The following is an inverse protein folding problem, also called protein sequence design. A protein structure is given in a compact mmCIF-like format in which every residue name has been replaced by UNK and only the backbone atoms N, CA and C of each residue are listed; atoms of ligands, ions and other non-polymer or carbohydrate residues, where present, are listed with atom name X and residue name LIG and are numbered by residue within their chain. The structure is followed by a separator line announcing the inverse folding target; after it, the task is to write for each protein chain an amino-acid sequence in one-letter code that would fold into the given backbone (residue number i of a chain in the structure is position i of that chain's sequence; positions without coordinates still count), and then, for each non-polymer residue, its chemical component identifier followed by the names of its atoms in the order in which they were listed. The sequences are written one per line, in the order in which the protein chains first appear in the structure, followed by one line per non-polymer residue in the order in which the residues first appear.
data_IF_465852390554
#
_entry.id   IF_465852390554
#
_cell.length_a   1.000
_cell.length_b   1.000
_cell.length_c   1.000
_cell.angle_alpha   90.00
_cell.angle_beta   90.00
_cell.angle_gamma   90.00
#
_symmetry.space_group_name_H-M   'P 1'
#
loop_
_entity.id
_entity.type
_entity.pdbx_description
1 polymer ?
#
# COMPACT_ATOMS: atom_id res chain seq x y z
N UNK A 1 -15.00 -5.79 -3.08
CA UNK A 1 -14.60 -6.36 -4.50
C UNK A 1 -15.65 -6.39 -5.61
N UNK A 2 -17.00 -6.87 -5.45
CA UNK A 2 -17.87 -7.07 -6.14
C UNK A 2 -18.07 -6.21 -6.89
N UNK A 3 -17.95 -4.38 -6.49
CA UNK A 3 -18.46 -3.71 -7.37
C UNK A 3 -16.92 -3.11 -8.73
N UNK A 4 -15.76 -3.80 -8.01
CA UNK A 4 -14.50 -3.48 -8.69
C UNK A 4 -14.16 -4.33 -9.72
N UNK A 5 -14.84 -5.49 -9.84
CA UNK A 5 -14.68 -6.67 -10.52
C UNK A 5 -16.02 -6.00 -11.58
N UNK A 6 -17.00 -5.76 -11.36
CA UNK A 6 -17.81 -4.97 -12.35
C UNK A 6 -17.18 -3.80 -13.13
N UNK A 7 -16.13 -2.84 -12.78
CA UNK A 7 -15.52 -1.59 -13.10
C UNK A 7 -14.69 -2.31 -14.23
N UNK A 8 -13.94 -3.33 -13.47
CA UNK A 8 -12.99 -4.09 -14.27
C UNK A 8 -13.30 -4.73 -15.72
N UNK A 9 -14.74 -6.28 -15.33
CA UNK A 9 -15.27 -6.54 -16.60
C UNK A 9 -16.06 -5.41 -17.70
N UNK A 10 -16.03 -4.28 -17.26
CA UNK A 10 -16.84 -3.22 -18.27
C UNK A 10 -15.35 -2.36 -19.11
N UNK A 11 -14.00 -2.00 -18.29
CA UNK A 11 -13.51 -2.07 -18.91
C UNK A 11 -12.72 -3.00 -19.84
N UNK A 12 -12.83 -4.22 -19.75
CA UNK A 12 -12.32 -5.12 -20.81
C UNK A 12 -13.38 -5.53 -21.93
N UNK A 13 -14.88 -5.63 -21.65
CA UNK A 13 -15.90 -5.76 -22.32
C UNK A 13 -16.09 -4.58 -23.41
N UNK A 14 -15.56 -3.38 -22.64
CA UNK A 14 -15.73 -2.11 -23.64
C UNK A 14 -14.02 -1.80 -24.88
N UNK A 15 -13.29 -2.67 -24.02
CA UNK A 15 -11.74 -1.92 -24.34
C UNK A 15 -11.06 -0.64 -24.66
N UNK A 16 -11.82 -0.07 -23.12
CA UNK A 16 -11.39 1.56 -22.41
C UNK A 16 -10.30 0.89 -21.33
N UNK A 17 -9.51 2.43 -21.32
CA UNK A 17 -8.60 2.27 -20.56
C UNK A 17 -8.97 2.54 -19.32
N UNK A 18 -8.45 2.08 -17.89
CA UNK A 18 -8.77 1.89 -16.60
C UNK A 18 -7.41 2.04 -16.03
N UNK A 19 -7.00 2.78 -14.80
CA UNK A 19 -6.48 3.11 -13.91
C UNK A 19 -6.56 2.95 -12.81
N UNK A 20 -6.27 3.14 -11.40
CA UNK A 20 -6.42 4.30 -10.45
C UNK A 20 -5.16 4.48 -9.69
N UNK A 21 -5.37 5.40 -9.15
CA UNK A 21 -4.68 6.45 -8.32
C UNK A 21 -3.39 5.94 -6.95
N UNK A 22 -2.57 5.84 -7.69
CA UNK A 22 -1.45 4.71 -6.66
C UNK A 22 -0.10 5.70 -6.73
N UNK A 23 -0.27 7.11 -6.19
CA UNK A 23 0.87 7.56 -6.67
C UNK A 23 2.05 7.36 -5.85
N UNK A 24 1.90 6.70 -5.13
CA UNK A 24 3.12 6.18 -4.25
C UNK A 24 4.21 5.25 -4.81
N UNK A 25 3.61 4.81 -6.06
CA UNK A 25 4.51 3.65 -6.95
C UNK A 25 5.61 4.78 -7.96
N UNK A 26 5.02 6.31 -8.04
CA UNK A 26 6.19 7.34 -8.80
C UNK A 26 6.80 7.90 -7.76
N UNK A 27 7.20 7.32 -6.57
CA UNK A 27 8.00 7.97 -5.71
C UNK A 27 9.38 7.58 -6.01
N UNK A 28 10.60 8.59 -5.62
CA UNK A 28 12.01 8.30 -6.08
C UNK A 28 12.66 6.62 -5.59
N UNK A 29 12.21 6.73 -4.45
CA UNK A 29 12.60 5.61 -3.20
C UNK A 29 11.73 4.16 -4.01
N UNK A 30 10.18 4.53 -4.44
CA UNK A 30 9.55 3.24 -4.45
C UNK A 30 10.26 2.75 -5.61
N UNK A 31 9.90 3.48 -7.13
CA UNK A 31 10.33 3.23 -8.38
C UNK A 31 12.22 2.52 -8.43
N UNK A 32 12.80 3.00 -7.37
CA UNK A 32 14.03 2.37 -7.15
C UNK A 32 14.29 1.62 -6.64
N UNK A 33 13.34 0.81 -5.44
CA UNK A 33 13.02 -0.55 -4.99
C UNK A 33 12.54 -1.41 -6.33
N UNK A 34 11.54 -0.75 -7.09
CA UNK A 34 11.31 -1.86 -7.69
C UNK A 34 12.26 -2.29 -8.72
N UNK A 35 13.24 -1.52 -8.81
CA UNK A 35 14.30 -2.00 -10.01
C UNK A 35 14.78 -2.87 -9.71
N UNK A 36 15.40 -3.11 -7.85
CA UNK A 36 16.24 -3.77 -6.99
C UNK A 36 15.76 -4.83 -6.66
N UNK A 37 14.12 -5.08 -6.78
CA UNK A 37 13.47 -6.03 -6.56
C UNK A 37 13.67 -6.53 -7.99
N UNK A 38 13.23 -6.12 -9.28
CA UNK A 38 13.09 -6.56 -10.60
C UNK A 38 14.45 -7.13 -11.22
N UNK A 39 15.48 -6.52 -10.77
CA UNK A 39 16.60 -7.56 -10.38
C UNK A 39 17.42 -8.40 -9.70
N UNK A 40 16.33 -8.69 -8.77
CA UNK A 40 16.61 -9.86 -8.42
C UNK A 40 17.30 -10.16 -7.17
N UNK A 41 17.50 -8.63 -7.22
CA UNK A 41 18.92 -8.33 -5.72
C UNK A 41 18.44 -8.43 -4.16
N UNK A 42 17.41 -8.71 -4.10
CA UNK A 42 16.92 -9.02 -3.16
C UNK A 42 16.23 -10.78 -2.75
N UNK A 43 16.54 -11.34 -4.13
CA UNK A 43 16.54 -12.64 -4.05
C UNK A 43 14.97 -13.38 -4.06
N UNK A 44 14.23 -14.14 -3.60
CA UNK A 44 12.87 -14.74 -3.50
C UNK A 44 12.34 -13.85 -2.23
N UNK A 45 11.58 -13.21 -2.57
CA UNK A 45 11.16 -12.10 -0.88
C UNK A 45 10.16 -13.09 -0.48
N UNK A 46 10.00 -13.45 0.78
CA UNK A 46 9.31 -14.45 1.83
C UNK A 46 8.28 -13.51 2.67
N UNK A 47 9.03 -12.57 2.92
CA UNK A 47 8.80 -11.42 3.85
C UNK A 47 8.50 -10.27 3.93
N UNK A 48 7.21 -9.57 3.93
CA UNK A 48 7.15 -8.37 3.70
C UNK A 48 6.31 -7.69 5.16
N UNK A 49 6.47 -6.06 5.35
CA UNK A 49 5.43 -5.32 6.18
C UNK A 49 5.18 -4.45 5.20
N UNK A 50 3.47 -4.14 5.44
CA UNK A 50 2.95 -2.85 4.50
C UNK A 50 2.55 -1.80 5.74
N UNK A 51 3.00 -1.01 6.04
CA UNK A 51 2.93 0.35 6.61
C UNK A 51 1.91 1.51 6.09
N UNK A 52 1.08 1.86 7.27
CA UNK A 52 0.27 2.88 6.76
C UNK A 52 -0.37 3.41 8.28
N UNK A 53 0.62 3.44 9.36
CA UNK A 53 0.22 3.89 10.74
C UNK A 53 0.69 5.56 10.94
N UNK A 54 -0.41 6.61 11.38
CA UNK A 54 -0.64 7.57 12.38
C UNK A 54 -0.57 7.60 13.22
N UNK A 55 -0.07 8.52 14.47
CA UNK A 55 -0.24 8.17 15.76
C UNK A 55 -1.68 9.03 15.73
N UNK A 56 -2.02 10.23 15.33
CA UNK A 56 -3.10 11.29 15.41
C UNK A 56 -3.35 11.93 14.13
N UNK A 57 -4.09 11.46 13.06
CA UNK A 57 -4.10 12.07 12.31
C UNK A 57 -5.45 11.37 11.40
N UNK A 58 -6.88 11.68 12.09
CA UNK A 58 -7.68 11.31 11.37
C UNK A 58 -8.42 12.70 10.58
N UNK A 59 -8.73 11.98 9.74
CA UNK A 59 -9.46 12.86 8.23
C UNK A 59 -10.80 13.40 9.38
N UNK A 60 -10.83 14.62 9.40
CA UNK A 60 -12.27 15.01 9.63
C UNK A 60 -13.03 15.97 8.83
N UNK A 61 -13.07 15.59 7.48
CA UNK A 61 -13.47 16.63 6.67
C UNK A 61 -14.66 15.50 5.70
N UNK A 62 -15.22 16.23 5.23
CA UNK A 62 -15.83 15.06 4.20
C UNK A 62 -16.53 13.96 4.44
N UNK A 63 -16.55 12.65 4.35
CA UNK A 63 -17.32 11.56 4.06
C UNK A 63 -16.25 10.39 4.89
N UNK A 64 -15.14 10.71 5.32
CA UNK A 64 -14.32 9.98 6.06
C UNK A 64 -14.37 9.16 7.15
N UNK A 65 -15.11 10.09 7.90
CA UNK A 65 -15.89 8.97 9.84
C UNK A 65 -16.87 8.18 9.05
N UNK A 66 -17.94 8.16 7.81
CA UNK A 66 -18.96 7.76 7.88
C UNK A 66 -18.90 6.24 7.12
N UNK A 67 -19.28 5.03 7.75
CA UNK A 67 -19.20 4.29 7.04
C UNK A 67 -20.06 3.45 5.74
N UNK A 68 -21.37 4.31 6.01
CA UNK A 68 -22.36 3.82 4.37
C UNK A 68 -21.73 4.74 3.67
N UNK A 69 -20.85 5.95 4.00
CA UNK A 69 -20.39 6.78 2.44
C UNK A 69 -18.88 6.73 2.32
N UNK A 70 -18.67 6.43 3.25
CA UNK A 70 -16.82 6.34 2.90
C UNK A 70 -16.54 4.48 2.84
N UNK A 71 -16.91 3.42 3.31
CA UNK A 71 -17.01 1.72 3.12
C UNK A 71 -16.14 1.50 4.18
N UNK A 72 -14.88 2.32 4.72
CA UNK A 72 -14.64 2.23 5.58
C UNK A 72 -13.71 3.04 6.21
N UNK A 73 -12.79 2.84 7.20
CA UNK A 73 -11.33 3.87 7.69
C UNK A 73 -9.96 3.44 7.36
N UNK A 74 -9.13 4.00 7.95
CA UNK A 74 -7.66 3.70 7.91
C UNK A 74 -7.26 2.69 6.65
N UNK A 75 -8.37 1.50 6.51
CA UNK A 75 -7.63 0.77 6.64
C UNK A 75 -7.79 0.45 4.49
N UNK A 76 -9.03 1.24 4.08
CA UNK A 76 -8.92 1.46 2.61
C UNK A 76 -8.55 3.30 2.52
N UNK A 77 -8.27 4.01 3.03
CA UNK A 77 -7.90 5.25 2.82
C UNK A 77 -6.54 4.81 2.78
N UNK A 78 -5.81 4.57 3.82
CA UNK A 78 -4.19 4.71 3.70
C UNK A 78 -3.75 3.49 3.31
N UNK A 79 -4.60 2.35 4.03
CA UNK A 79 -3.68 1.27 4.46
C UNK A 79 -3.72 0.33 2.50
N UNK A 80 -4.84 1.03 1.71
CA UNK A 80 -4.50 0.50 0.43
C UNK A 80 -3.10 0.94 -0.96
N UNK A 81 -3.15 1.88 -0.05
CA UNK A 81 -1.48 2.68 -0.65
C UNK A 81 -0.52 1.81 -0.45
N UNK A 82 -0.35 1.12 1.35
CA UNK A 82 0.69 0.77 1.60
C UNK A 82 0.94 -0.89 1.48
N UNK A 83 -0.33 -1.46 0.94
CA UNK A 83 -0.66 -2.74 0.63
C UNK A 83 -0.30 -2.87 -0.69
N UNK A 84 -0.91 -1.66 -1.91
CA UNK A 84 -0.28 -1.89 -3.33
C UNK A 84 0.98 -1.79 -3.73
N UNK A 85 1.71 -0.64 -2.59
CA UNK A 85 2.91 -0.47 -2.86
C UNK A 85 3.79 -2.01 -2.36
N UNK A 86 3.49 -2.49 -1.43
CA UNK A 86 4.37 -3.66 -1.20
C UNK A 86 4.09 -4.55 -2.01
N UNK A 87 2.89 -5.55 -2.31
CA UNK A 87 2.63 -6.10 -4.01
C UNK A 87 3.23 -5.90 -5.16
N UNK A 88 3.02 -4.52 -5.37
CA UNK A 88 3.72 -3.91 -6.47
C UNK A 88 5.33 -4.40 -6.81
N UNK A 89 5.83 -3.87 -5.55
CA UNK A 89 7.60 -4.04 -5.44
C UNK A 89 7.64 -5.72 -5.27
N UNK A 90 7.09 -6.54 -4.64
CA UNK A 90 7.34 -7.65 -4.44
C UNK A 90 6.94 -8.51 -6.42
N UNK A 91 5.81 -7.63 -6.72
CA UNK A 91 5.38 -8.09 -7.95
C UNK A 91 4.55 -9.65 -7.85
N UNK A 92 3.80 -9.71 -6.84
CA UNK A 92 3.06 -10.69 -6.19
C UNK A 92 2.06 -10.51 -5.97
N UNK A 93 0.99 -11.12 -6.51
CA UNK A 93 -0.41 -10.87 -6.86
C UNK A 93 -1.58 -11.86 -6.51
N UNK A 94 -0.84 -13.05 -5.76
CA UNK A 94 -1.55 -14.31 -5.57
C UNK A 94 -1.72 -14.52 -3.83
N UNK A 95 -2.82 -13.81 -3.17
CA UNK A 95 -3.39 -14.26 -2.35
C UNK A 95 -3.60 -15.55 -1.91
N UNK A 96 -3.19 -16.55 -1.00
CA UNK A 96 -3.98 -17.91 -0.26
C UNK A 96 -4.44 -17.89 0.36
N UNK A 97 -4.71 -16.76 1.42
CA UNK A 97 -4.99 -16.74 2.81
C UNK A 97 -5.09 -15.39 3.38
N UNK A 98 -5.77 -14.64 3.73
CA UNK A 98 -6.41 -13.42 4.85
C UNK A 98 -7.18 -13.74 6.24
N UNK A 99 -5.97 -13.08 6.68
CA UNK A 99 -6.72 -12.89 8.31
C UNK A 99 -6.29 -11.65 8.91
N UNK A 100 -7.86 -10.82 9.91
CA UNK A 100 -7.29 -9.80 10.28
C UNK A 100 -7.76 -9.34 11.15
N UNK A 101 -7.89 -8.07 12.01
CA UNK A 101 -8.86 -7.28 12.95
C UNK A 101 -9.21 -5.55 12.61
N UNK A 102 -9.65 -5.35 12.97
CA UNK A 102 -10.04 -3.98 13.16
C UNK A 102 -10.63 -3.55 14.54
N UNK A 103 -10.32 -2.40 14.72
CA UNK A 103 -10.39 -2.07 16.08
C UNK A 103 -10.83 -0.05 15.99
N UNK A 104 -12.03 0.07 16.50
CA UNK A 104 -12.72 1.40 17.11
C UNK A 104 -12.29 2.09 18.37
N UNK A 105 -11.10 1.79 18.88
CA UNK A 105 -10.61 2.20 20.28
C UNK A 105 -10.53 3.38 20.94
N UNK A 106 -10.09 4.52 19.78
CA UNK A 106 -9.63 5.82 19.77
C UNK A 106 -11.35 6.48 19.19
N UNK A 107 -11.55 5.81 18.26
CA UNK A 107 -12.66 6.88 17.84
C UNK A 107 -13.92 7.16 18.78
N UNK A 108 -13.91 6.58 19.97
CA UNK A 108 -15.08 7.20 21.14
C UNK A 108 -14.62 8.33 21.84
N UNK A 109 -13.32 8.81 21.73
CA UNK A 109 -12.76 9.36 22.90
C UNK A 109 -12.98 10.82 22.25
N UNK A 110 -13.76 11.64 22.99
CA UNK A 110 -14.13 13.02 23.22
C UNK A 110 -12.96 13.91 22.86
N UNK A 111 -12.70 15.18 23.05
CA UNK A 111 -11.80 15.96 22.56
C UNK A 111 -10.21 15.83 22.26
N UNK A 112 -10.45 14.30 21.62
CA UNK A 112 -9.16 14.02 21.54
C UNK A 112 -7.80 15.31 20.74
N UNK A 113 -6.50 15.08 20.79
CA UNK A 113 -5.46 15.13 19.96
C UNK A 113 -5.64 14.75 18.54
N UNK A 114 -6.20 16.35 17.32
CA UNK A 114 -5.43 15.40 16.56
C UNK A 114 -5.04 16.15 15.08
N UNK A 115 -4.18 15.81 14.20
CA UNK A 115 -3.63 17.24 13.75
C UNK A 115 -4.11 17.94 12.69
N UNK A 116 -5.72 17.46 12.68
CA UNK A 116 -6.89 18.33 11.85
C UNK A 116 -7.89 18.82 13.09
N UNK A 117 -7.89 18.90 14.18
CA UNK A 117 -8.76 19.24 14.81
C UNK A 117 -9.46 17.84 15.76
N UNK A 118 -10.44 17.67 16.69
CA UNK A 118 -10.77 16.81 17.00
C UNK A 118 -12.40 16.33 15.88
N UNK A 119 -11.78 15.27 16.35
CA UNK A 119 -13.54 14.50 15.52
C UNK A 119 -14.73 14.34 16.72
N UNK A 120 -15.86 14.02 15.93
CA UNK A 120 -17.08 13.83 16.65
C UNK A 120 -17.24 12.30 16.88
N UNK A 121 -17.18 11.90 18.41
CA UNK A 121 -17.26 10.69 18.50
C UNK A 121 -18.44 9.48 17.52
N UNK A 122 -19.61 10.56 17.88
CA UNK A 122 -20.79 10.17 16.99
C UNK A 122 -21.14 10.12 15.55
N UNK A 123 -20.33 10.70 15.09
CA UNK A 123 -20.29 10.45 13.23
C UNK A 123 -18.83 9.84 13.10
N UNK A 124 -18.13 9.10 13.83
CA UNK A 124 -16.97 8.54 13.38
C UNK A 124 -17.38 6.83 14.18
N UNK A 125 -17.68 6.41 12.79
CA UNK A 125 -18.39 5.36 12.44
C UNK A 125 -17.81 3.75 12.00
N UNK A 126 -16.63 4.30 11.57
CA UNK A 126 -15.69 3.48 10.91
C UNK A 126 -14.82 2.68 11.81
N UNK A 127 -13.70 2.09 11.35
CA UNK A 127 -12.24 1.66 12.50
C UNK A 127 -11.71 2.53 12.41
N UNK A 128 -10.73 3.08 12.92
CA UNK A 128 -9.79 3.41 13.64
C UNK A 128 -8.12 2.93 13.32
N UNK A 129 -8.47 1.98 13.68
CA UNK A 129 -6.84 0.90 13.15
C UNK A 129 -7.50 -0.73 12.15
N UNK A 130 -6.69 -0.73 11.64
CA UNK A 130 -6.94 -2.33 11.26
C UNK A 130 -5.10 -3.01 10.69
N UNK A 131 -5.28 -4.18 11.33
CA UNK A 131 -4.03 -4.83 11.29
C UNK A 131 -4.92 -6.21 10.14
N UNK A 132 -3.86 -6.77 9.09
CA UNK A 132 -3.80 -7.97 8.79
C UNK A 132 -2.87 -8.24 8.62
N UNK A 133 -2.70 -10.21 8.56
CA UNK A 133 -1.58 -11.23 7.87
C UNK A 133 -2.00 -11.60 6.59
N UNK A 134 -1.94 -11.71 5.59
CA UNK A 134 -1.55 -12.05 3.93
C UNK A 134 -0.62 -13.53 4.06
N UNK A 135 -1.01 -14.65 3.92
CA UNK A 135 -0.34 -15.49 2.67
C UNK A 135 -0.71 -15.53 1.44
N UNK A 136 0.55 -15.60 0.92
CA UNK A 136 0.62 -15.23 -0.83
C UNK A 136 0.99 -17.36 -1.33
N UNK A 137 0.42 -17.46 -1.99
CA UNK A 137 0.36 -18.99 -2.48
C UNK A 137 2.07 -19.26 -2.60
N UNK A 138 2.86 -18.36 -3.36
CA UNK A 138 4.28 -19.02 -3.20
C UNK A 138 5.10 -18.84 -2.06
N UNK A 139 4.11 -18.85 -0.44
CA UNK A 139 4.74 -18.95 0.41
C UNK A 139 4.89 -17.60 1.52
N UNK A 140 4.97 -16.84 0.67
CA UNK A 140 5.48 -15.50 1.05
C UNK A 140 4.48 -14.92 2.25
N UNK A 141 4.63 -14.01 3.30
CA UNK A 141 4.25 -13.82 3.96
C UNK A 141 4.21 -11.76 4.28
N UNK A 142 2.57 -11.17 4.04
CA UNK A 142 3.06 -9.81 4.13
C UNK A 142 1.63 -9.16 5.61
N UNK A 143 2.48 -8.44 6.46
CA UNK A 143 1.44 -7.86 7.47
C UNK A 143 1.23 -6.73 6.98
N UNK A 144 0.21 -6.19 7.23
CA UNK A 144 -0.35 -4.92 6.87
C UNK A 144 -0.76 -4.41 7.70
N UNK A 145 -0.47 -2.98 8.64
CA UNK A 145 -1.31 -2.59 9.48
C UNK A 145 -1.34 -0.80 9.10
N UNK A 146 -2.42 -0.38 9.03
CA UNK A 146 -3.33 0.86 8.94
C UNK A 146 -3.91 1.27 10.12
N UNK A 147 -3.75 2.86 10.32
CA UNK A 147 -4.30 3.36 11.47
C UNK A 147 -4.09 5.02 11.21
N UNK A 148 -5.24 5.61 11.35
CA UNK A 148 -5.52 6.98 11.58
C UNK A 148 -5.21 7.96 13.44
N UNK A 149 -5.13 6.39 14.13
CA UNK A 149 -5.12 6.66 15.69
C UNK A 149 -4.84 5.89 16.16
N UNK A 150 -3.33 5.83 16.56
CA UNK A 150 -2.64 4.76 17.49
C UNK A 150 -1.90 5.37 18.80
N UNK A 151 -1.56 4.28 19.64
CA UNK A 151 -0.99 4.86 20.89
C UNK A 151 0.65 4.30 20.31
N UNK A 152 1.43 4.93 19.71
CA UNK A 152 2.59 4.50 19.39
C UNK A 152 3.63 5.33 18.70
N UNK A 153 4.38 5.62 18.86
CA UNK A 153 5.72 6.55 18.12
C UNK A 153 6.11 6.29 16.79
N UNK A 154 5.98 4.59 16.75
CA UNK A 154 6.83 4.33 15.22
C UNK A 154 5.13 4.42 14.41
N UNK A 155 5.50 5.73 13.51
CA UNK A 155 4.52 6.49 12.51
C UNK A 155 4.85 6.10 11.00
N UNK A 156 4.63 4.99 10.25
CA UNK A 156 5.16 5.68 8.77
C UNK A 156 4.17 5.01 8.10
N UNK A 157 3.77 5.77 6.97
CA UNK A 157 2.66 5.71 5.92
C UNK A 157 3.06 5.50 4.74
N UNK A 158 2.96 4.78 3.74
CA UNK A 158 2.92 4.13 2.58
C UNK A 158 4.85 3.70 2.50
N UNK A 159 4.75 2.70 3.88
CA UNK A 159 6.38 2.37 3.71
C UNK A 159 6.18 0.49 3.74
N UNK A 160 7.08 0.12 2.70
CA UNK A 160 7.21 -1.21 2.76
C UNK A 160 8.97 -1.10 3.68
N UNK A 161 8.78 -2.97 4.15
CA UNK A 161 9.82 -3.79 4.37
C UNK A 161 9.99 -5.41 3.86
N UNK A 162 11.27 -5.47 3.25
CA UNK A 162 10.69 -6.88 2.56
C UNK A 162 12.32 -7.38 2.97
N UNK A 163 11.84 -8.61 2.89
CA UNK A 163 13.12 -9.72 3.15
C UNK A 163 12.73 -10.70 2.49
N UNK A 164 14.21 -10.89 1.71
CA UNK A 164 14.61 -11.99 0.59
C UNK A 164 15.36 -12.90 0.87
N UNK A 165 16.13 -13.61 0.61
CA UNK A 165 16.73 -14.71 0.99
C UNK A 165 18.11 -14.21 0.64
N UNK A 166 18.61 -13.34 -0.57
CA UNK A 166 19.82 -12.53 -1.09
C UNK A 166 19.96 -11.41 0.13
N UNK A 167 18.58 -10.57 0.16
CA UNK A 167 18.72 -9.29 1.02
C UNK A 167 17.40 -8.74 1.49
N UNK A 168 17.56 -7.14 2.13
CA UNK A 168 16.33 -6.93 2.36
C UNK A 168 16.40 -5.46 1.71
N UNK A 169 15.23 -4.63 2.10
CA UNK A 169 15.15 -3.04 2.16
C UNK A 169 13.79 -2.63 2.98
N UNK A 170 14.32 -1.58 3.70
CA UNK A 170 13.04 -0.71 4.13
C UNK A 170 13.13 0.86 4.00
N UNK A 171 11.91 1.22 4.04
CA UNK A 171 12.28 2.60 4.14
C UNK A 171 12.01 3.44 5.22
N UNK A 172 12.68 3.06 5.82
CA UNK A 172 12.66 3.09 7.18
C UNK A 172 13.89 4.11 7.85
N UNK A 173 15.16 4.63 6.77
CA UNK A 173 16.05 4.96 6.67
C UNK A 173 16.25 6.37 7.77
N UNK A 174 17.10 7.25 7.30
CA UNK A 174 17.18 8.82 8.32
C UNK A 174 16.30 9.84 6.81
N UNK A 175 14.60 10.04 7.90
CA UNK A 175 14.12 10.59 7.40
C UNK A 175 12.87 10.04 6.55
N UNK A 176 12.93 8.72 6.50
CA UNK A 176 12.16 7.49 5.88
C UNK A 176 12.78 7.34 4.72
N UNK A 177 14.26 7.41 4.46
CA UNK A 177 15.05 6.95 3.32
C UNK A 177 15.02 5.81 3.19
N UNK A 178 15.24 5.17 1.62
CA UNK A 178 15.60 3.83 1.52
C UNK A 178 16.77 3.22 1.86
N UNK A 179 16.76 1.89 2.80
CA UNK A 179 18.18 1.51 3.14
C UNK A 179 17.77 0.01 2.19
N UNK A 180 18.86 -0.45 1.56
CA UNK A 180 18.86 -1.94 1.29
C UNK A 180 20.09 -2.45 2.35
N UNK A 181 19.81 -4.14 2.61
CA UNK A 181 20.48 -4.43 3.25
C UNK A 181 21.05 -5.90 2.55
N UNK A 182 22.55 -6.48 2.96
CA UNK A 182 22.91 -7.60 2.37
C UNK A 182 23.94 -7.99 3.64
N UNK A 183 24.55 -9.19 2.62
CA UNK A 183 25.72 -10.06 2.94
C UNK A 183 27.23 -9.66 2.04
N UNK A 184 28.08 -9.34 2.62
CA UNK A 184 29.35 -9.91 0.98
C UNK A 184 30.33 -9.44 2.40
N UNK A 185 31.35 -10.69 1.36
CA UNK A 185 32.56 -10.81 2.05
C UNK A 185 32.53 -11.67 3.86
N UNK A 186 31.06 -11.73 4.17
CA UNK A 186 30.70 -12.67 4.97
C UNK A 186 30.75 -11.25 6.36
N UNK A 187 30.36 -10.42 6.22
CA UNK A 187 29.45 -9.13 7.14
C UNK A 187 28.44 -8.93 5.80
N UNK A 188 27.04 -8.45 7.05
CA UNK A 188 26.36 -7.85 6.81
C UNK A 188 26.75 -6.29 6.32
N UNK A 189 26.14 -6.14 5.33
CA UNK A 189 25.56 -3.99 4.84
C UNK A 189 24.59 -3.79 4.79
N UNK A 190 24.73 -2.36 4.95
CA UNK A 190 23.05 -1.33 4.71
C UNK A 190 24.22 -0.64 3.59
N UNK A 191 22.80 -0.15 2.82
CA UNK A 191 23.45 1.02 1.36
C UNK A 191 22.54 1.90 1.84
N UNK A 192 22.53 2.99 1.78
CA UNK A 192 21.24 3.77 1.84
C UNK A 192 21.65 4.84 0.21
N UNK A 193 20.68 4.46 -0.77
CA UNK A 193 20.95 5.25 -2.25
C UNK A 193 20.93 6.50 -2.00
N UNK A 194 21.63 7.30 -3.09
CA UNK A 194 21.54 8.96 -3.09
C UNK A 194 20.32 8.76 -4.15
N UNK A 195 19.35 9.30 -3.69
CA UNK A 195 17.87 9.65 -4.88
C UNK A 195 17.51 11.12 -4.77
N UNK A 196 18.75 11.90 -4.04
CA UNK A 196 18.88 13.75 -4.53
C UNK A 196 19.46 13.47 -5.84
N UNK A 197 19.08 14.32 -6.66
CA UNK A 197 19.52 14.33 -7.84
C UNK A 197 20.96 15.11 -7.48
N UNK A 198 22.02 14.93 -7.83
CA UNK A 198 23.25 15.34 -7.59
C UNK A 198 23.61 15.82 -8.49
N UNK A 199 24.02 17.36 -8.14
CA UNK A 199 24.25 18.42 -8.89
C UNK A 199 24.77 19.18 -9.88
N UNK A 200 24.05 18.84 -10.96
CA UNK A 200 24.35 20.10 -12.21
C UNK A 200 22.45 20.46 -12.27
N UNK A 201 21.80 21.56 -12.08
CA UNK A 201 20.84 22.03 -12.20
C UNK A 201 20.42 21.85 -13.80
N UNK A 202 21.03 21.82 -15.07
CA UNK A 202 21.19 21.79 -16.11
C UNK A 202 20.62 20.61 -16.72
N UNK A 203 20.72 19.06 -16.25
CA UNK A 203 20.76 17.78 -16.58
C UNK A 203 19.89 17.05 -15.60
N UNK A 204 19.44 17.59 -14.57
CA UNK A 204 18.26 16.93 -13.75
C UNK A 204 16.91 16.48 -14.76
N UNK A 205 16.50 16.13 -15.66
CA UNK A 205 15.36 16.12 -16.01
C UNK A 205 14.36 15.24 -15.33
N UNK A 206 15.11 14.64 -14.50
CA UNK A 206 14.03 13.68 -13.12
C UNK A 206 14.68 14.02 -12.32
N UNK A 207 14.56 15.30 -11.77
CA UNK A 207 13.88 15.56 -10.26
C UNK A 207 13.27 15.57 -10.13
N UNK A 208 12.95 14.63 -8.59
CA UNK A 208 11.57 14.21 -8.48
C UNK A 208 10.08 15.12 -8.33
N UNK A 209 9.54 14.99 -9.65
CA UNK A 209 8.17 16.01 -9.70
C UNK A 209 7.52 15.34 -8.35
N UNK A 210 6.13 15.79 -8.31
CA UNK A 210 5.11 15.62 -7.42
C UNK A 210 4.92 14.32 -7.91
N UNK A 211 4.42 13.44 -6.97
CA UNK A 211 4.31 11.62 -7.50
C UNK A 211 2.96 11.80 -8.11
N UNK A 212 2.22 13.08 -7.97
CA UNK A 212 0.94 12.35 -8.61
C UNK A 212 0.72 13.11 -9.97
N UNK A 213 1.61 14.27 -9.38
CA UNK A 213 1.85 14.92 -11.09
C UNK A 213 2.66 14.26 -12.34
N UNK A 214 3.42 12.88 -11.53
CA UNK A 214 4.10 11.89 -12.34
C UNK A 214 2.94 10.82 -12.95
N UNK A 215 2.29 10.66 -12.13
CA UNK A 215 1.51 9.33 -12.22
C UNK A 215 0.04 10.23 -13.40
N UNK A 216 -0.30 11.21 -13.15
CA UNK A 216 -1.10 11.89 -14.49
C UNK A 216 -0.45 11.89 -15.73
N UNK A 217 0.67 12.49 -15.93
CA UNK A 217 1.84 12.33 -17.17
C UNK A 217 1.37 11.09 -17.27
N UNK A 218 1.97 10.07 -16.33
CA UNK A 218 2.03 8.64 -17.16
C UNK A 218 1.03 8.40 -17.57
N UNK A 219 -0.42 8.60 -17.25
CA UNK A 219 -1.66 8.08 -17.66
C UNK A 219 -1.97 8.52 -18.66
N UNK A 220 -1.97 9.70 -18.84
CA UNK A 220 -1.93 11.28 -20.06
C UNK A 220 -1.28 9.91 -21.30
N UNK A 221 0.00 9.73 -21.14
CA UNK A 221 0.79 9.09 -22.06
C UNK A 221 0.43 8.09 -22.52
N UNK A 222 -0.06 6.65 -21.66
CA UNK A 222 -0.68 5.63 -22.00
C UNK A 222 -1.90 6.25 -22.94
N UNK A 223 -2.86 6.82 -22.28
CA UNK A 223 -4.32 7.00 -23.10
C UNK A 223 -4.10 7.53 -24.46
N UNK A 224 -2.96 8.44 -24.46
CA UNK A 224 -2.65 8.75 -25.83
C UNK A 224 -1.50 8.14 -26.88
N UNK A 225 -0.93 7.55 -26.21
CA UNK A 225 -0.22 5.98 -26.86
C UNK A 225 -0.04 4.72 -26.31
N UNK A 226 -0.72 3.61 -27.11
CA UNK A 226 -0.38 2.40 -26.51
C UNK A 226 0.50 2.06 -26.23
N UNK A 227 1.77 2.00 -26.42
CA UNK A 227 2.71 1.62 -26.61
C UNK A 227 3.41 2.20 -25.40
N UNK A 228 3.02 3.11 -24.83
CA UNK A 228 3.89 3.42 -23.15
C UNK A 228 3.26 2.29 -21.95
N UNK A 229 3.89 2.20 -20.97
CA UNK A 229 3.42 1.32 -20.19
C UNK A 229 2.30 1.56 -19.83
N UNK A 230 0.70 1.25 -18.79
CA UNK A 230 0.32 1.27 -17.51
C UNK A 230 0.86 0.99 -16.54
N UNK A 231 1.39 1.66 -15.68
CA UNK A 231 2.17 1.19 -14.16
C UNK A 231 1.13 0.65 -13.38
N UNK A 232 0.16 1.18 -13.18
CA UNK A 232 -1.41 0.63 -12.19
C UNK A 232 -2.19 0.44 -13.17
N UNK A 233 -2.06 -1.21 -13.27
CA UNK A 233 -2.77 -1.81 -13.63
C UNK A 233 -4.79 -2.07 -13.14
N UNK A 234 -5.41 -2.09 -13.62
CA UNK A 234 -6.55 -2.73 -12.83
C UNK A 234 -6.81 -3.64 -11.92
N UNK A 235 -6.08 -4.81 -12.93
CA UNK A 235 -6.21 -5.94 -12.43
C UNK A 235 -5.61 -5.86 -10.74
N UNK A 236 -4.42 -5.35 -11.06
CA UNK A 236 -3.80 -5.56 -9.67
C UNK A 236 -4.26 -4.60 -8.63
N UNK A 237 -4.77 -3.55 -8.56
CA UNK A 237 -5.76 -2.80 -7.70
C UNK A 237 -7.27 -3.83 -7.45
N UNK A 238 -7.88 -4.53 -8.54
CA UNK A 238 -8.61 -5.58 -7.74
C UNK A 238 -8.13 -6.15 -6.55
N UNK A 239 -7.00 -7.56 -6.80
CA UNK A 239 -6.21 -7.87 -6.21
C UNK A 239 -6.52 -7.13 -4.48
N UNK A 240 -5.70 -5.38 -4.73
CA UNK A 240 -5.70 -4.96 -3.16
C UNK A 240 -7.36 -4.81 -2.97
N UNK A 241 -8.04 -4.66 -3.74
CA UNK A 241 -9.55 -4.48 -3.25
C UNK A 241 -10.33 -5.83 -2.57
N UNK A 242 -9.57 -6.49 -3.00
CA UNK A 242 -10.15 -8.09 -2.33
C UNK A 242 -9.16 -8.59 -1.27
N UNK A 243 -7.91 -8.33 -0.83
CA UNK A 243 -7.40 -8.30 0.49
C UNK A 243 -7.73 -7.64 0.98
N UNK A 244 -7.97 -6.24 0.83
CA UNK A 244 -8.94 -5.48 2.11
C UNK A 244 -9.96 -5.72 2.61
N UNK A 245 -11.13 -6.25 1.74
CA UNK A 245 -12.44 -6.90 1.96
C UNK A 245 -12.11 -7.90 3.16
N UNK A 246 -10.89 -9.29 2.49
CA UNK A 246 -10.76 -10.20 3.26
C UNK A 246 -10.64 -9.90 5.09
N UNK A 247 -9.64 -8.89 5.06
CA UNK A 247 -9.47 -8.38 6.65
C UNK A 247 -10.22 -8.18 6.76
N UNK A 248 -11.93 -7.25 6.83
CA UNK A 248 -13.04 -7.10 7.18
C UNK A 248 -13.83 -8.24 7.62
N UNK A 249 -13.47 -9.17 6.35
CA UNK A 249 -14.51 -10.40 6.63
C UNK A 249 -13.84 -11.28 8.01
N UNK A 250 -12.50 -11.56 7.67
CA UNK A 250 -11.83 -12.31 8.76
C UNK A 250 -12.10 -11.97 10.24
N UNK A 251 -12.12 -10.14 10.20
CA UNK A 251 -12.36 -9.35 11.69
C UNK A 251 -13.89 -9.43 11.94
N UNK A 252 -14.87 -9.50 11.21
CA UNK A 252 -16.10 -9.69 11.43
C UNK A 252 -16.35 -11.41 11.81
N UNK A 253 -16.22 -12.52 11.23
CA UNK A 253 -16.04 -13.61 11.29
C UNK A 253 -15.13 -14.01 12.26
N UNK A 254 -14.18 -13.62 12.81
CA UNK A 254 -13.29 -14.07 13.35
C UNK A 254 -12.26 -15.74 12.49
N UNK A 255 -12.31 -15.71 12.04
CA UNK A 255 -11.75 -16.96 11.04
C UNK A 255 -10.68 -16.13 9.85
N UNK A 256 -9.87 -16.90 9.16
CA UNK A 256 -9.57 -16.91 8.01
C UNK A 256 -10.13 -16.74 6.74
N UNK A 257 -9.85 -16.34 6.01
CA UNK A 257 -10.71 -15.69 4.70
C UNK A 257 -9.64 -16.66 3.46
N UNK A 258 -9.86 -17.33 2.72
CA UNK A 258 -9.31 -17.94 1.96
C UNK A 258 -9.57 -17.63 0.12
N UNK A 259 -8.76 -17.85 -0.61
CA UNK A 259 -8.65 -17.32 -2.25
C UNK A 259 -8.78 -19.32 -3.19
N UNK A 260 -9.50 -18.82 -3.75
CA UNK A 260 -9.92 -19.84 -4.57
C UNK A 260 -9.79 -19.33 -6.54
N UNK A 261 -8.70 -19.80 -7.25
CA UNK A 261 -8.31 -19.88 -8.57
C UNK A 261 -8.46 -17.92 -8.79
N UNK A 262 -7.88 -16.95 -7.82
CA UNK A 262 -7.39 -15.64 -8.11
C UNK A 262 -8.75 -14.84 -7.34
N UNK A 263 -9.76 -15.37 -6.77
CA UNK A 263 -11.02 -15.00 -6.11
C UNK A 263 -11.24 -15.33 -4.48
N UNK A 264 -12.22 -13.90 -4.03
CA UNK A 264 -12.03 -14.14 -2.63
C UNK A 264 -12.76 -15.62 -2.73
N UNK A 265 -12.92 -16.59 -1.51
CA UNK A 265 -14.15 -17.65 -1.50
C UNK A 265 -14.72 -17.07 -0.29
N UNK A 266 -16.46 -16.92 -0.60
CA UNK A 266 -17.48 -16.26 -0.28
C UNK A 266 -17.85 -17.63 0.60
N UNK A 267 -18.16 -18.35 1.61
CA UNK A 267 -18.35 -19.44 2.58
C UNK A 267 -18.89 -18.53 3.90
#
# INVERSE_FOLDING_TARGET
SAEAKKMLDAAKRTGKKLTIGYQSRFRQDSMYLKKVCENGELGDIYYARAQAIRRRAVPTWGVFLDAENQGGGPLIDIGTHALDLTLWEMNNYEPAMVTGSTFRKLADHENSANAWGPWDPKKFTVEDSAFGFIKMKNGATIYLEASWALNTLDVNEAKTILCGDKGGADMLGKDGGLRINGEKYSKTFVTEPDLKAGGVAFYDGTTGGDPAELEARAWIAHVLDDSKPLVTKPEQAYVVTQILEAIYRSAETNRPVYFENGELKLD
#
